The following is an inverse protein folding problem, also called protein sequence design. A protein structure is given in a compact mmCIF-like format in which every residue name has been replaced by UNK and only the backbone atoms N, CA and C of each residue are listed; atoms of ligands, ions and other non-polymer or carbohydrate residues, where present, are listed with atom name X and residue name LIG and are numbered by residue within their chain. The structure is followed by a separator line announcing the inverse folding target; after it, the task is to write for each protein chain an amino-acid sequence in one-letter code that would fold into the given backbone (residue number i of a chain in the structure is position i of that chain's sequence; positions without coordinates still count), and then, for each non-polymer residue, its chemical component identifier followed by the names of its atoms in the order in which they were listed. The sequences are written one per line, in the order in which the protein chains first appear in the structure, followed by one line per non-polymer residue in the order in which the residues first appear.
data_IF_540365845022
#
_entry.id   IF_540365845022
#
_cell.length_a   1.000
_cell.length_b   1.000
_cell.length_c   1.000
_cell.angle_alpha   90.00
_cell.angle_beta   90.00
_cell.angle_gamma   90.00
#
_symmetry.space_group_name_H-M   'P 1'
#
loop_
_entity.id
_entity.type
_entity.pdbx_description
1 polymer ?
#
# COMPACT_ATOMS: atom_id res chain seq x y z
N UNK A 1 28.61 5.01 -4.07
CA UNK A 1 27.68 6.18 -4.09
C UNK A 1 26.21 4.99 -4.18
N UNK A 2 25.92 4.90 -3.26
CA UNK A 2 24.59 3.84 -2.81
C UNK A 2 23.39 3.39 -3.64
N UNK A 3 22.72 2.57 -3.34
CA UNK A 3 21.34 1.85 -3.86
C UNK A 3 20.36 3.18 -3.45
N UNK A 4 19.77 3.92 -4.04
CA UNK A 4 18.52 4.82 -3.48
C UNK A 4 17.63 4.04 -2.89
N UNK A 5 16.92 4.89 -1.69
CA UNK A 5 15.88 4.03 -0.71
C UNK A 5 14.63 4.12 -1.51
N UNK A 6 14.09 4.59 -2.79
CA UNK A 6 13.53 4.17 -4.23
C UNK A 6 13.28 2.99 -4.78
N UNK A 7 14.77 2.58 -5.25
CA UNK A 7 15.51 1.80 -5.68
C UNK A 7 15.26 0.56 -4.59
N UNK A 8 16.07 0.43 -3.66
CA UNK A 8 16.02 -0.71 -2.71
C UNK A 8 14.59 -0.83 -2.32
N UNK A 9 13.28 -0.37 -2.55
CA UNK A 9 11.61 -0.78 -2.04
C UNK A 9 11.12 -0.79 -3.12
N UNK A 10 11.55 -0.48 -4.05
CA UNK A 10 10.78 -1.36 -5.57
C UNK A 10 11.75 -2.73 -5.53
N UNK A 11 13.16 -3.01 -5.74
CA UNK A 11 13.47 -4.34 -5.40
C UNK A 11 12.93 -5.26 -4.70
N UNK A 12 12.41 -4.61 -3.13
CA UNK A 12 11.64 -5.34 -2.24
C UNK A 12 10.65 -5.71 -2.58
N UNK A 13 9.69 -4.89 -3.16
CA UNK A 13 8.56 -5.02 -3.58
C UNK A 13 8.27 -6.17 -4.78
N UNK A 14 9.32 -5.91 -5.63
CA UNK A 14 9.20 -6.94 -6.92
C UNK A 14 9.97 -8.12 -5.83
N UNK A 15 10.16 -8.49 -5.48
CA UNK A 15 10.61 -9.78 -4.93
C UNK A 15 9.53 -10.13 -3.90
N UNK A 16 8.77 -9.52 -3.55
CA UNK A 16 7.66 -10.02 -2.62
C UNK A 16 6.13 -9.87 -3.20
N UNK A 17 6.11 -9.49 -4.35
CA UNK A 17 4.61 -10.01 -5.36
C UNK A 17 4.82 -10.53 -6.00
N UNK A 18 5.37 -11.94 -6.67
CA UNK A 18 4.95 -13.05 -6.71
C UNK A 18 4.67 -14.10 -5.88
N UNK A 19 4.92 -13.79 -4.59
CA UNK A 19 4.49 -14.64 -3.23
C UNK A 19 2.96 -13.89 -2.84
N UNK A 20 2.70 -12.63 -3.10
CA UNK A 20 1.11 -12.22 -2.62
C UNK A 20 0.24 -13.45 -3.94
N UNK A 21 -0.84 -14.24 -3.07
CA UNK A 21 -1.82 -14.37 -3.01
C UNK A 21 -2.67 -13.22 -3.44
N UNK A 22 -3.37 -12.56 -2.91
CA UNK A 22 -4.02 -11.70 -2.34
C UNK A 22 -4.34 -10.78 -3.59
N UNK A 23 -5.27 -11.23 -4.64
CA UNK A 23 -5.23 -10.06 -5.92
C UNK A 23 -5.25 -8.33 -5.64
N UNK A 24 -6.30 -8.18 -4.47
CA UNK A 24 -6.42 -6.72 -4.55
C UNK A 24 -5.11 -6.02 -4.12
N UNK A 25 -4.54 -7.32 -3.07
CA UNK A 25 -2.75 -6.28 -3.21
C UNK A 25 -2.14 -6.74 -3.69
N UNK A 26 -2.13 -7.49 -4.77
CA UNK A 26 -1.55 -7.61 -5.61
C UNK A 26 -1.59 -6.00 -6.86
N UNK A 27 -2.78 -5.75 -7.21
CA UNK A 27 -2.95 -4.70 -7.63
C UNK A 27 -2.29 -3.23 -7.28
N UNK A 28 -2.66 -3.33 -5.74
CA UNK A 28 -1.94 -2.32 -4.91
C UNK A 28 -0.56 -2.26 -5.73
N UNK A 29 -0.06 -3.51 -5.01
CA UNK A 29 1.49 -3.64 -5.55
C UNK A 29 2.07 -3.00 -7.21
N UNK A 30 1.28 -3.60 -7.79
CA UNK A 30 1.64 -3.56 -8.97
C UNK A 30 1.69 -1.74 -9.25
N UNK A 31 0.45 -0.73 -8.55
CA UNK A 31 0.27 0.52 -8.86
C UNK A 31 1.36 1.26 -8.05
N UNK A 32 2.06 0.65 -7.21
CA UNK A 32 2.96 1.04 -6.32
C UNK A 32 4.15 0.74 -6.98
N UNK A 33 4.55 -0.25 -7.62
CA UNK A 33 5.52 -0.93 -8.05
C UNK A 33 5.94 0.80 -9.44
N UNK A 34 5.28 1.07 -10.23
CA UNK A 34 4.84 2.32 -10.72
C UNK A 34 5.47 3.16 -10.83
N UNK A 35 4.67 3.68 -9.58
CA UNK A 35 4.50 5.03 -9.18
C UNK A 35 6.19 5.26 -8.91
N UNK A 36 6.89 4.06 -7.95
CA UNK A 36 8.39 3.84 -7.44
C UNK A 36 9.32 4.19 -8.53
N UNK A 37 8.55 3.19 -9.82
CA UNK A 37 9.43 3.60 -11.14
C UNK A 37 9.81 4.78 -11.68
N UNK A 38 8.57 5.77 -11.48
CA UNK A 38 8.71 6.83 -12.36
C UNK A 38 9.37 7.64 -11.09
N UNK A 39 9.21 7.87 -9.79
CA UNK A 39 10.21 8.84 -8.83
C UNK A 39 11.57 8.33 -9.11
N UNK A 40 11.95 7.10 -9.34
CA UNK A 40 13.42 6.40 -10.21
C UNK A 40 13.75 6.65 -11.02
N UNK A 41 12.92 7.33 -12.22
CA UNK A 41 13.29 7.84 -13.20
C UNK A 41 13.94 9.35 -13.35
N UNK A 42 12.94 9.98 -12.38
CA UNK A 42 13.01 11.50 -11.78
C UNK A 42 14.55 12.00 -11.01
N UNK A 43 14.56 10.87 -10.30
CA UNK A 43 15.46 10.71 -9.14
C UNK A 43 17.28 11.15 -10.13
N UNK A 44 17.67 12.53 -9.52
CA UNK A 44 19.06 12.83 -10.19
C UNK A 44 19.87 12.88 -8.66
N UNK A 45 21.08 12.56 -8.92
CA UNK A 45 22.52 12.92 -8.54
C UNK A 45 22.49 14.28 -8.44
N UNK A 46 23.06 14.92 -7.31
CA UNK A 46 23.29 15.87 -7.07
C UNK A 46 23.95 16.74 -8.42
N UNK A 47 25.02 15.87 -8.90
CA UNK A 47 25.37 16.56 -10.24
C UNK A 47 24.16 16.40 -10.97
N UNK A 48 23.06 16.17 -10.72
CA UNK A 48 21.75 16.36 -12.36
C UNK A 48 22.10 14.93 -13.31
N UNK A 49 22.37 14.31 -13.12
CA UNK A 49 22.92 12.85 -14.02
C UNK A 49 21.70 12.12 -13.38
N UNK A 50 21.20 10.84 -14.03
CA UNK A 50 20.30 10.08 -14.03
C UNK A 50 20.95 9.06 -12.85
N UNK A 51 20.23 8.90 -12.13
CA UNK A 51 20.90 7.86 -10.66
C UNK A 51 20.67 6.62 -11.35
N UNK A 52 19.55 5.91 -12.48
CA UNK A 52 19.75 4.44 -12.52
C UNK A 52 19.99 5.01 -14.38
N UNK A 53 20.18 4.20 -14.90
CA UNK A 53 20.56 3.75 -16.13
C UNK A 53 19.08 3.44 -17.22
N UNK A 54 19.16 3.95 -18.03
CA UNK A 54 17.91 3.94 -18.94
C UNK A 54 17.50 2.10 -19.06
N UNK A 55 18.36 1.40 -19.15
CA UNK A 55 18.23 -0.27 -19.74
C UNK A 55 17.87 -0.92 -17.99
N UNK A 56 18.18 -0.37 -16.73
CA UNK A 56 18.03 -1.30 -15.54
C UNK A 56 16.51 -0.32 -15.39
N UNK A 57 16.13 0.48 -15.95
CA UNK A 57 14.31 1.03 -16.10
C UNK A 57 13.58 0.31 -16.68
N UNK A 58 14.03 0.05 -18.00
CA UNK A 58 13.43 -0.99 -19.06
C UNK A 58 13.20 -2.73 -18.09
N UNK A 59 14.46 -3.03 -17.58
CA UNK A 59 14.31 -4.23 -17.05
C UNK A 59 13.46 -4.52 -15.76
N UNK A 60 13.07 -3.22 -14.92
CA UNK A 60 12.08 -2.88 -14.23
C UNK A 60 11.13 -3.14 -14.59
N UNK A 61 10.82 -2.33 -15.72
CA UNK A 61 9.49 -1.75 -16.08
C UNK A 61 8.52 -3.08 -16.75
N UNK A 62 9.64 -4.34 -17.36
CA UNK A 62 9.44 -5.30 -17.85
C UNK A 62 8.77 -6.36 -16.45
N UNK A 63 9.82 -6.88 -15.81
CA UNK A 63 9.41 -7.23 -14.53
C UNK A 63 7.87 -7.03 -13.69
N UNK A 64 7.39 -5.52 -13.95
CA UNK A 64 6.28 -5.10 -13.37
C UNK A 64 5.54 -5.43 -14.35
N UNK A 65 5.03 -5.33 -15.92
CA UNK A 65 4.18 -5.63 -16.23
C UNK A 65 4.47 -7.56 -16.83
N UNK A 66 4.98 -7.92 -16.23
CA UNK A 66 4.50 -9.75 -16.23
C UNK A 66 4.11 -10.11 -14.99
N UNK A 67 4.08 -9.18 -13.85
CA UNK A 67 3.14 -9.78 -12.76
C UNK A 67 2.09 -8.55 -13.51
N UNK A 68 2.10 -7.77 -13.75
CA UNK A 68 0.40 -7.13 -14.21
C UNK A 68 -0.64 -7.98 -15.33
N UNK A 69 0.41 -8.92 -16.15
CA UNK A 69 0.06 -9.39 -17.00
C UNK A 69 -0.74 -11.15 -16.34
N UNK A 70 0.00 -11.32 -15.56
CA UNK A 70 -0.55 -12.56 -14.27
C UNK A 70 -1.74 -12.02 -13.87
N UNK A 71 -1.98 -10.74 -13.60
CA UNK A 71 -3.34 -10.35 -12.65
C UNK A 71 -4.19 -10.25 -13.63
N UNK A 72 -4.09 -10.02 -14.46
CA UNK A 72 -5.20 -10.07 -16.10
C UNK A 72 -5.36 -11.09 -16.38
N UNK A 73 -4.97 -12.19 -16.35
CA UNK A 73 -5.09 -13.57 -17.07
C UNK A 73 -5.22 -14.70 -15.02
N UNK A 74 -6.08 -14.58 -14.58
CA UNK A 74 -6.38 -15.37 -13.37
C UNK A 74 -6.33 -16.86 -13.75
N UNK A 75 -5.36 -17.08 -14.24
CA UNK A 75 -5.10 -18.81 -14.49
C UNK A 75 -5.58 -19.92 -12.93
N UNK A 76 -5.85 -20.49 -13.21
CA UNK A 76 -6.19 -21.21 -11.71
C UNK A 76 -4.61 -21.82 -11.84
N UNK A 77 -4.29 -21.73 -10.12
CA UNK A 77 -2.86 -22.01 -10.33
C UNK A 77 -2.45 -23.46 -9.69
N UNK A 78 -1.84 -24.23 -10.83
CA UNK A 78 -1.79 -25.40 -10.71
C UNK A 78 -0.24 -25.37 -11.20
N UNK A 79 0.37 -25.11 -10.17
CA UNK A 79 1.55 -26.03 -9.83
C UNK A 79 2.82 -25.55 -10.99
N UNK A 80 3.95 -24.61 -10.17
CA UNK A 80 5.56 -24.66 -10.21
C UNK A 80 6.43 -24.65 -9.17
N UNK A 81 6.73 -25.95 -8.90
CA UNK A 81 8.26 -25.42 -8.31
C UNK A 81 8.81 -26.85 -9.25
N UNK A 82 9.47 -26.47 -10.10
CA UNK A 82 10.82 -26.68 -10.60
C UNK A 82 11.31 -25.64 -10.39
N UNK A 83 12.60 -25.67 -10.25
CA UNK A 83 13.94 -27.12 -9.90
C UNK A 83 14.30 -26.83 -8.69
N UNK A 84 14.59 -28.01 -8.02
CA UNK A 84 15.40 -28.20 -7.09
C UNK A 84 15.51 -29.99 -7.28
N UNK A 85 16.65 -30.50 -7.97
CA UNK A 85 17.02 -31.65 -8.05
C UNK A 85 16.65 -32.98 -7.89
N UNK A 86 16.30 -33.84 -8.31
CA UNK A 86 16.63 -35.23 -8.18
C UNK A 86 16.26 -36.28 -7.47
N UNK A 87 15.20 -37.17 -7.92
CA UNK A 87 15.36 -38.51 -7.33
C UNK A 87 14.16 -39.14 -6.76
N UNK A 88 13.84 -40.18 -7.59
CA UNK A 88 12.40 -41.57 -7.01
C UNK A 88 11.73 -40.79 -6.21
N UNK A 89 10.37 -41.56 -6.39
CA UNK A 89 9.79 -42.61 -6.57
C UNK A 89 8.63 -43.46 -5.99
N UNK A 90 7.77 -44.08 -6.84
CA UNK A 90 6.69 -45.24 -5.88
C UNK A 90 5.30 -44.21 -5.63
N UNK A 91 4.41 -44.35 -6.38
CA UNK A 91 3.04 -44.76 -6.38
C UNK A 91 2.70 -45.30 -5.08
N UNK A 92 1.65 -44.89 -4.77
CA UNK A 92 0.45 -45.61 -4.24
C UNK A 92 -0.91 -44.44 -3.55
N UNK A 93 -2.20 -44.98 -3.80
CA UNK A 93 -3.60 -44.12 -2.99
C UNK A 93 -3.70 -44.21 -1.90
N UNK A 94 -4.61 -43.02 -1.08
CA UNK A 94 -5.59 -43.50 -0.20
C UNK A 94 -6.49 -42.44 -0.02
N UNK A 95 -7.88 -42.90 -0.08
CA UNK A 95 -8.65 -42.00 -0.33
C UNK A 95 -9.75 -41.13 0.97
N UNK A 96 -10.00 -40.36 0.58
CA UNK A 96 -11.40 -39.67 1.51
C UNK A 96 -11.75 -39.76 2.59
N UNK A 97 -11.63 -38.50 3.62
CA UNK A 97 -12.35 -38.51 4.62
C UNK A 97 -13.25 -37.17 4.83
N UNK A 98 -14.31 -37.20 5.06
CA UNK A 98 -15.51 -35.94 4.96
C UNK A 98 -15.41 -35.29 6.05
N UNK A 99 -15.84 -34.38 6.47
CA UNK A 99 -16.68 -33.79 7.13
C UNK A 99 -15.82 -32.75 8.31
N UNK A 100 -16.56 -31.05 7.63
CA UNK A 100 -17.25 -29.90 8.85
C UNK A 100 -16.36 -29.73 10.01
N UNK A 101 -15.91 -28.62 10.08
CA UNK A 101 -16.62 -28.03 11.16
C UNK A 101 -16.53 -26.15 10.76
N UNK A 102 -17.86 -25.46 10.84
CA UNK A 102 -18.57 -24.10 10.61
C UNK A 102 -17.24 -23.50 11.11
N UNK A 103 -17.42 -21.89 11.28
CA UNK A 103 -16.97 -20.75 11.49
C UNK A 103 -17.63 -20.01 12.69
N UNK A 104 -16.37 -19.01 13.57
CA UNK A 104 -17.18 -18.14 13.62
C UNK A 104 -16.15 -17.32 13.54
N UNK A 105 -15.52 -16.08 13.14
CA UNK A 105 -14.86 -14.97 12.44
C UNK A 105 -15.51 -14.13 13.35
N UNK A 106 -15.15 -13.57 14.94
CA UNK A 106 -15.33 -12.69 15.38
C UNK A 106 -14.38 -12.41 16.80
N UNK A 107 -13.28 -11.49 16.97
CA UNK A 107 -12.97 -11.23 17.91
C UNK A 107 -11.93 -9.76 17.75
N UNK A 108 -11.98 -8.32 17.61
CA UNK A 108 -12.88 -7.72 18.68
C UNK A 108 -12.59 -6.19 17.97
N UNK A 109 -13.19 -5.53 17.40
CA UNK A 109 -13.27 -4.24 17.02
C UNK A 109 -13.97 -3.56 17.85
N UNK A 110 -13.18 -3.06 19.18
CA UNK A 110 -14.02 -2.26 20.34
C UNK A 110 -14.47 -0.98 19.43
N UNK A 111 -15.34 -0.61 19.42
CA UNK A 111 -15.74 0.99 18.87
C UNK A 111 -16.16 1.66 20.18
N UNK A 112 -15.40 2.16 20.27
CA UNK A 112 -15.74 3.41 21.60
C UNK A 112 -17.24 4.12 21.18
N UNK A 113 -18.40 3.63 21.64
CA UNK A 113 -19.24 4.57 21.77
C UNK A 113 -19.13 5.82 22.47
N UNK A 114 -19.46 7.35 21.64
CA UNK A 114 -19.25 8.55 22.13
C UNK A 114 -20.61 8.74 22.24
N UNK A 115 -20.67 9.67 23.53
CA UNK A 115 -22.29 10.16 23.43
C UNK A 115 -22.30 11.17 22.67
N UNK A 116 -23.80 11.03 21.66
CA UNK A 116 -24.23 12.27 21.09
C UNK A 116 -24.77 13.56 21.89
N UNK A 117 -23.73 14.64 21.56
CA UNK A 117 -24.35 15.89 21.96
C UNK A 117 -25.66 16.36 20.97
N UNK A 118 -26.18 17.28 21.16
CA UNK A 118 -27.37 17.75 20.77
C UNK A 118 -27.42 18.36 19.46
N UNK A 119 -27.76 18.12 18.14
CA UNK A 119 -27.80 18.78 16.77
C UNK A 119 -28.69 20.06 17.02
N UNK A 120 -27.89 21.59 17.17
CA UNK A 120 -28.52 23.18 16.93
C UNK A 120 -28.80 23.26 15.65
N UNK A 121 -29.98 23.14 15.16
CA UNK A 121 -30.27 23.39 13.83
C UNK A 121 -30.42 25.09 13.62
N UNK A 122 -29.79 25.13 12.31
CA UNK A 122 -29.94 27.20 11.29
C UNK A 122 -28.39 27.13 11.09
N UNK A 123 -28.33 27.51 9.89
CA UNK A 123 -29.10 28.14 8.98
C UNK A 123 -27.75 28.26 7.35
N UNK A 124 -28.15 28.32 6.37
CA UNK A 124 -27.39 28.08 5.57
C UNK A 124 -26.81 29.44 5.02
N UNK A 125 -25.72 30.52 5.23
CA UNK A 125 -25.44 31.44 4.10
C UNK A 125 -23.80 31.66 3.63
N UNK A 126 -24.00 31.96 2.29
CA UNK A 126 -22.99 32.08 1.25
C UNK A 126 -21.37 32.91 1.69
N UNK A 127 -20.69 32.38 0.85
CA UNK A 127 -18.90 33.00 1.06
C UNK A 127 -18.99 34.86 0.72
N UNK A 128 -19.00 35.14 1.88
CA UNK A 128 -18.60 37.05 1.68
C UNK A 128 -16.71 36.95 1.93
N UNK A 129 -16.54 37.61 1.19
CA UNK A 129 -14.83 37.89 1.04
C UNK A 129 -14.34 38.49 2.81
N UNK A 130 -12.67 38.06 2.20
CA UNK A 130 -12.26 38.29 3.56
C UNK A 130 -11.85 39.76 3.62
N UNK A 131 -11.80 40.15 4.66
CA UNK A 131 -10.99 41.21 5.15
C UNK A 131 -10.72 40.73 6.87
N UNK A 132 -9.90 40.14 6.94
CA UNK A 132 -9.85 39.73 8.77
C UNK A 132 -9.05 41.51 9.11
N UNK A 133 -9.62 41.74 10.09
CA UNK A 133 -8.26 42.69 11.28
C UNK A 133 -8.52 41.79 12.21
N UNK A 134 -7.31 41.91 13.05
CA UNK A 134 -6.62 41.09 14.28
C UNK A 134 -7.31 41.32 14.99
N UNK A 135 -8.23 40.16 15.73
CA UNK A 135 -9.16 39.98 16.81
C UNK A 135 -7.91 39.75 17.95
N UNK A 136 -8.63 41.19 18.62
CA UNK A 136 -7.75 41.56 19.91
C UNK A 136 -8.53 40.77 21.31
N UNK A 137 -7.81 39.48 21.25
CA UNK A 137 -7.78 38.85 22.89
C UNK A 137 -7.75 39.78 23.71
N UNK A 138 -8.61 39.36 24.79
CA UNK A 138 -8.52 40.22 26.26
C UNK A 138 -7.48 39.57 26.88
N UNK A 139 -6.72 40.12 27.76
CA UNK A 139 -5.73 39.31 28.44
C UNK A 139 -5.71 38.61 29.44
N UNK A 140 -7.20 38.46 29.91
CA UNK A 140 -7.83 36.72 30.36
C UNK A 140 -7.96 35.66 29.74
N UNK A 141 -8.24 35.61 27.68
CA UNK A 141 -8.36 34.79 26.79
C UNK A 141 -6.96 34.69 26.59
N UNK A 142 -5.78 35.54 26.44
CA UNK A 142 -4.14 34.92 26.40
C UNK A 142 -3.73 33.88 27.91
N UNK A 143 -3.87 34.92 29.32
CA UNK A 143 -3.82 33.60 30.47
C UNK A 143 -4.16 32.68 30.27
N UNK A 144 -6.19 32.44 29.85
CA UNK A 144 -6.03 30.77 29.72
C UNK A 144 -5.50 29.68 28.42
N UNK A 145 -4.72 30.95 27.43
CA UNK A 145 -4.10 29.90 26.33
C UNK A 145 -2.93 29.28 27.18
N UNK A 146 -2.14 30.40 27.62
CA UNK A 146 -0.62 30.23 28.08
C UNK A 146 -0.87 29.04 28.88
N UNK A 147 -2.09 28.85 30.09
CA UNK A 147 -1.59 27.77 31.00
C UNK A 147 -1.97 26.14 30.26
N UNK A 148 -2.09 26.14 29.27
CA UNK A 148 -2.51 24.82 28.34
C UNK A 148 -1.60 24.54 26.69
N UNK A 149 -0.18 25.40 27.13
CA UNK A 149 0.62 25.33 25.95
C UNK A 149 1.90 24.84 27.44
#
# INVERSE_FOLDING_TARGET
MGISKIEVNLRRLLAASPQQENQAKLVHYVAALREQLEQLAEERTPEGLPRVSKVMLNDYSEKIEAIASKLANPLPDMQAPEQDLKVSSVKENRSEIEEKKQIPLSSGLRRRTMPTSPRSENRPHEPVDMDSAPVKLDDEAHSHIEKHR
#
